data_IF_755432804263
#
_entry.id   IF_755432804263
#
_cell.length_a   1.000
_cell.length_b   1.000
_cell.length_c   1.000
_cell.angle_alpha   90.00
_cell.angle_beta   90.00
_cell.angle_gamma   90.00
#
_symmetry.space_group_name_H-M   'P 1'
#
loop_
_entity.id
_entity.type
_entity.pdbx_description
1 polymer ?
#
# COMPACT_ATOMS: atom_id res chain seq x y z
N UNK A 1 -16.19 12.81 -11.48
CA UNK A 1 -15.50 11.25 -11.79
C UNK A 1 -14.65 10.28 -11.24
N UNK A 2 -14.61 9.46 -10.75
CA UNK A 2 -14.00 8.48 -9.97
C UNK A 2 -12.50 8.20 -10.69
N UNK A 3 -12.61 8.08 -11.80
CA UNK A 3 -11.38 7.48 -12.93
C UNK A 3 -11.34 8.60 -13.87
N UNK A 4 -11.26 10.03 -13.76
CA UNK A 4 -11.17 11.38 -14.17
C UNK A 4 -9.71 11.73 -14.88
N UNK A 5 -9.07 12.04 -15.66
CA UNK A 5 -8.07 12.68 -15.60
C UNK A 5 -7.94 14.02 -14.40
N UNK A 6 -7.19 13.94 -13.77
CA UNK A 6 -6.75 14.73 -12.72
C UNK A 6 -5.42 15.57 -12.74
N UNK A 7 -5.17 16.66 -12.78
CA UNK A 7 -3.51 17.06 -12.47
C UNK A 7 -2.91 16.27 -11.04
N UNK A 8 -1.70 16.55 -11.04
CA UNK A 8 -0.92 15.99 -9.91
C UNK A 8 -1.05 17.23 -8.91
N UNK A 9 -1.12 16.75 -7.45
CA UNK A 9 -0.97 17.91 -6.22
C UNK A 9 -0.12 17.38 -5.28
N UNK A 10 0.69 17.81 -4.69
CA UNK A 10 1.07 18.15 -3.34
C UNK A 10 0.24 19.10 -2.69
N UNK A 11 0.28 17.83 -1.37
CA UNK A 11 -0.42 18.36 -0.29
C UNK A 11 0.83 18.70 0.61
N UNK A 12 0.03 19.82 1.25
CA UNK A 12 0.43 20.14 2.77
C UNK A 12 0.51 19.55 4.36
N UNK A 13 -0.62 19.06 3.92
CA UNK A 13 -0.79 17.98 5.21
C UNK A 13 -1.27 17.01 4.26
N UNK A 14 -0.22 16.08 4.25
CA UNK A 14 -0.25 14.74 3.38
C UNK A 14 -1.22 13.60 4.56
N UNK A 15 -2.41 12.95 3.83
CA UNK A 15 -2.90 11.62 4.49
C UNK A 15 -2.48 10.91 4.30
N UNK A 16 -1.11 10.35 3.51
CA UNK A 16 -0.80 8.77 2.92
C UNK A 16 0.31 8.36 4.48
N UNK A 17 -0.23 7.58 5.15
CA UNK A 17 0.48 7.01 6.17
C UNK A 17 1.70 5.61 5.48
N UNK A 18 1.54 5.14 4.60
CA UNK A 18 2.29 4.18 3.92
C UNK A 18 2.27 3.99 2.75
N UNK A 19 3.35 4.01 2.11
CA UNK A 19 3.30 3.32 0.39
C UNK A 19 4.25 2.32 0.10
N UNK A 20 3.81 1.41 -0.19
CA UNK A 20 4.53 0.00 -0.66
C UNK A 20 4.15 -0.62 -1.92
N UNK A 21 5.37 -0.68 -2.70
CA UNK A 21 5.46 -1.75 -3.65
C UNK A 21 6.37 -2.86 -3.52
N UNK A 22 5.61 -4.53 -3.75
CA UNK A 22 5.92 -5.21 -4.22
C UNK A 22 5.65 -5.90 -4.97
N UNK A 23 6.98 -6.21 -5.25
CA UNK A 23 6.95 -7.52 -6.18
C UNK A 23 7.34 -8.72 -5.82
N UNK A 24 6.50 -9.71 -6.42
CA UNK A 24 7.00 -11.36 -6.62
C UNK A 24 7.38 -12.34 -7.44
N UNK A 25 7.88 -12.89 -7.24
CA UNK A 25 8.60 -13.82 -7.97
C UNK A 25 8.60 -15.45 -7.68
N UNK A 26 9.40 -16.19 -8.69
CA UNK A 26 9.29 -17.75 -8.23
C UNK A 26 9.93 -17.73 -7.01
N UNK A 27 9.94 -19.05 -5.98
CA UNK A 27 11.08 -19.58 -5.00
C UNK A 27 12.24 -19.18 -5.38
N UNK A 28 13.00 -18.33 -4.35
CA UNK A 28 14.61 -18.56 -4.97
C UNK A 28 15.65 -19.03 -3.84
N UNK A 29 15.85 -20.07 -3.57
CA UNK A 29 15.84 -21.29 -2.53
C UNK A 29 17.24 -20.64 -2.01
N UNK A 30 17.81 -19.94 -2.60
CA UNK A 30 19.42 -19.29 -2.32
C UNK A 30 18.82 -18.42 -1.21
N UNK A 31 18.21 -17.41 -1.32
CA UNK A 31 17.47 -16.43 -0.13
C UNK A 31 17.19 -17.30 1.24
N UNK A 32 16.66 -18.59 1.08
CA UNK A 32 16.21 -18.96 2.69
C UNK A 32 17.78 -20.04 2.91
N UNK A 33 18.56 -20.18 2.23
CA UNK A 33 19.53 -21.63 2.06
C UNK A 33 20.68 -20.46 3.56
N UNK A 34 20.76 -19.09 3.33
CA UNK A 34 21.72 -18.22 4.03
C UNK A 34 20.83 -17.22 3.93
N UNK A 35 21.80 -15.83 5.46
CA UNK A 35 21.40 -14.70 5.42
C UNK A 35 21.84 -14.15 4.03
N UNK A 36 21.24 -13.13 3.37
CA UNK A 36 20.97 -12.78 2.17
C UNK A 36 22.51 -11.55 2.58
N UNK A 37 23.70 -11.84 2.56
CA UNK A 37 25.14 -10.96 3.05
C UNK A 37 24.90 -10.19 1.52
N UNK A 38 25.04 -10.64 0.83
CA UNK A 38 25.59 -10.35 -0.68
C UNK A 38 24.02 -8.87 -0.90
N UNK A 39 23.18 -9.28 -0.71
CA UNK A 39 22.40 -8.39 -1.08
C UNK A 39 22.31 -7.19 0.00
N UNK A 40 22.53 -7.73 1.32
CA UNK A 40 22.54 -6.77 2.83
C UNK A 40 23.70 -5.46 2.48
N UNK A 41 25.20 -6.23 2.08
CA UNK A 41 26.39 -5.50 1.67
C UNK A 41 25.80 -3.99 0.48
N UNK A 42 25.11 -4.78 -0.79
CA UNK A 42 24.89 -3.93 -1.35
C UNK A 42 23.99 -2.63 -1.08
N UNK A 43 22.92 -2.94 -0.04
CA UNK A 43 21.70 -1.63 0.30
C UNK A 43 21.89 -1.24 1.55
N UNK A 44 23.30 -1.41 2.38
CA UNK A 44 23.56 -1.23 3.71
C UNK A 44 23.91 0.50 3.94
N UNK A 45 24.39 0.93 2.70
CA UNK A 45 24.60 2.30 3.01
C UNK A 45 23.38 3.27 3.24
N UNK A 46 22.13 2.71 2.70
CA UNK A 46 21.12 3.60 2.76
C UNK A 46 20.21 2.91 3.51
N UNK A 47 20.16 1.47 4.04
CA UNK A 47 19.39 0.65 4.74
C UNK A 47 20.20 0.17 5.50
N UNK A 48 21.13 0.53 6.91
CA UNK A 48 21.60 0.10 7.65
C UNK A 48 21.56 -0.57 8.68
N UNK A 49 20.13 -0.53 9.01
CA UNK A 49 19.56 -1.45 10.21
C UNK A 49 18.92 -2.69 9.67
N UNK A 50 19.47 -3.91 10.03
CA UNK A 50 18.49 -5.09 9.44
C UNK A 50 18.02 -6.42 10.71
N UNK A 51 17.14 -6.80 10.12
CA UNK A 51 16.29 -7.33 11.17
C UNK A 51 15.74 -8.41 10.03
N UNK A 52 15.62 -9.77 11.17
CA UNK A 52 15.15 -10.77 10.55
C UNK A 52 13.57 -11.61 11.26
N UNK A 53 12.76 -11.71 10.88
CA UNK A 53 11.26 -11.68 11.18
C UNK A 53 10.70 -13.19 10.78
N UNK A 54 10.86 -14.00 11.91
CA UNK A 54 9.43 -14.92 10.91
C UNK A 54 7.96 -14.94 10.83
N UNK A 55 7.50 -14.52 9.82
CA UNK A 55 6.31 -14.70 9.65
C UNK A 55 5.84 -15.83 9.18
N UNK A 56 4.18 -16.17 10.37
CA UNK A 56 3.18 -17.19 9.98
C UNK A 56 2.37 -16.74 9.25
N UNK A 57 2.18 -17.85 8.16
CA UNK A 57 0.78 -17.56 6.73
C UNK A 57 -0.22 -17.63 8.07
N UNK A 58 -1.29 -17.04 7.50
CA UNK A 58 -2.35 -17.22 7.79
C UNK A 58 -2.93 -18.93 7.72
N UNK A 59 -3.44 -19.38 8.68
CA UNK A 59 -4.08 -20.63 8.28
C UNK A 59 -4.99 -20.78 6.90
N UNK A 60 -4.51 -21.59 6.34
CA UNK A 60 -5.48 -22.36 5.07
C UNK A 60 -6.43 -22.94 5.64
N UNK A 61 -7.61 -23.01 5.34
CA UNK A 61 -9.02 -23.86 5.41
C UNK A 61 -9.07 -24.72 4.58
N UNK A 62 -8.86 -25.96 3.92
CA UNK A 62 -8.46 -27.06 3.63
C UNK A 62 -9.94 -28.26 3.32
N UNK A 63 -10.78 -28.37 2.18
CA UNK A 63 -11.83 -29.56 2.87
C UNK A 63 -12.94 -28.58 3.44
N UNK A 64 -12.88 -27.32 3.15
CA UNK A 64 -14.67 -26.45 3.32
C UNK A 64 -15.84 -26.95 2.62
N UNK A 65 -16.43 -27.48 3.42
CA UNK A 65 -18.21 -28.19 3.30
C UNK A 65 -17.70 -29.51 3.42
N UNK A 66 -16.44 -30.08 3.87
CA UNK A 66 -16.87 -31.91 3.87
C UNK A 66 -16.49 -31.40 5.17
N UNK A 67 -17.00 -33.21 6.08
CA UNK A 67 -16.44 -33.76 7.23
C UNK A 67 -14.88 -33.75 7.34
N UNK A 68 -14.23 -33.54 6.63
CA UNK A 68 -12.56 -33.41 6.90
C UNK A 68 -12.13 -31.66 6.48
N UNK A 69 -12.97 -30.29 7.09
CA UNK A 69 -12.02 -29.73 7.01
C UNK A 69 -11.18 -29.74 8.30
N UNK A 70 -9.79 -29.08 7.17
CA UNK A 70 -8.18 -28.78 8.11
C UNK A 70 -8.51 -28.02 8.56
N UNK A 71 -7.67 -26.95 9.22
CA UNK A 71 -6.19 -25.67 9.80
C UNK A 71 -5.29 -26.29 8.73
N UNK A 72 -5.08 -25.63 7.83
CA UNK A 72 -3.32 -26.33 7.25
C UNK A 72 -2.52 -25.05 7.75
N UNK A 73 -1.65 -25.38 8.86
CA UNK A 73 -0.59 -24.03 8.96
C UNK A 73 0.50 -24.04 8.14
N UNK A 74 0.71 -22.54 7.78
CA UNK A 74 1.93 -22.50 6.34
C UNK A 74 3.59 -22.53 7.08
N UNK A 75 4.24 -23.37 6.17
CA UNK A 75 5.73 -23.44 7.33
C UNK A 75 6.24 -21.57 7.27
N UNK A 76 6.84 -21.35 8.44
CA UNK A 76 7.17 -19.70 8.53
C UNK A 76 8.08 -19.39 7.52
N UNK A 77 7.03 -18.08 7.10
CA UNK A 77 8.26 -17.57 5.84
C UNK A 77 9.24 -16.68 7.16
N UNK A 78 10.50 -16.62 6.32
CA UNK A 78 11.91 -15.87 7.13
C UNK A 78 11.65 -14.25 6.48
N UNK A 79 11.77 -12.89 6.72
CA UNK A 79 11.41 -11.60 6.06
C UNK A 79 12.63 -11.38 6.72
N UNK A 80 13.56 -11.02 5.59
CA UNK A 80 15.14 -9.82 6.25
C UNK A 80 14.30 -8.36 5.94
N UNK A 81 14.48 -7.90 7.16
CA UNK A 81 13.79 -6.43 6.91
C UNK A 81 15.38 -5.67 6.86
N UNK A 82 15.29 -4.73 5.95
CA UNK A 82 16.71 -3.57 5.73
C UNK A 82 15.96 -2.03 6.14
N UNK A 83 16.50 -1.54 6.55
CA UNK A 83 15.71 -0.19 7.63
C UNK A 83 16.21 0.82 7.07
N UNK A 84 16.18 2.18 7.06
CA UNK A 84 16.62 3.27 6.82
C UNK A 84 17.40 3.66 8.44
N UNK A 85 18.01 4.13 8.10
CA UNK A 85 18.93 5.40 9.60
C UNK A 85 18.00 6.39 10.13
N UNK A 86 16.97 6.48 9.81
CA UNK A 86 15.54 7.32 10.14
C UNK A 86 14.26 6.57 10.37
N UNK A 87 14.61 4.87 9.96
CA UNK A 87 13.23 4.15 10.18
C UNK A 87 12.40 4.28 9.40
N UNK A 88 12.18 5.36 8.29
CA UNK A 88 11.44 5.97 7.40
C UNK A 88 10.68 4.78 6.13
N UNK A 89 11.89 4.17 5.95
CA UNK A 89 12.21 3.35 4.59
C UNK A 89 12.64 1.75 4.83
N UNK A 90 11.98 0.66 4.34
CA UNK A 90 11.93 -0.28 4.70
C UNK A 90 11.81 -1.22 3.43
N UNK A 91 12.74 -2.26 3.31
CA UNK A 91 13.16 -3.49 1.86
C UNK A 91 12.66 -4.56 3.35
N UNK A 92 11.64 -4.79 2.39
CA UNK A 92 11.89 -6.39 2.73
C UNK A 92 12.19 -7.47 1.96
N UNK A 93 12.97 -8.84 1.68
CA UNK A 93 13.25 -9.70 1.23
C UNK A 93 12.91 -11.41 2.03
N UNK A 94 12.27 -11.60 0.69
CA UNK A 94 12.00 -13.78 1.86
C UNK A 94 12.59 -14.22 0.03
N UNK A 95 12.07 -15.27 0.37
CA UNK A 95 12.57 -16.28 -1.04
C UNK A 95 11.52 -16.07 -1.95
N UNK A 96 10.67 -15.23 -2.17
CA UNK A 96 9.14 -14.98 -2.86
C UNK A 96 8.82 -13.55 -3.24
N UNK A 97 9.15 -12.89 -2.16
CA UNK A 97 9.46 -11.48 -2.80
C UNK A 97 10.37 -10.37 -1.85
N UNK A 98 9.95 -8.93 -3.06
CA UNK A 98 10.75 -8.22 -2.35
C UNK A 98 9.65 -6.89 -2.24
N UNK A 99 10.11 -6.03 -1.19
CA UNK A 99 8.89 -5.04 -1.27
C UNK A 99 10.39 -3.85 -0.55
N UNK A 100 9.57 -2.64 -1.23
CA UNK A 100 9.91 -0.89 -0.50
C UNK A 100 8.78 -0.65 0.40
N UNK A 101 8.90 0.03 1.40
CA UNK A 101 8.15 0.88 1.55
C UNK A 101 8.53 1.83 2.53
N UNK A 102 7.34 2.98 2.66
CA UNK A 102 7.69 4.40 3.14
C UNK A 102 7.09 4.73 4.25
N UNK A 103 7.38 5.32 4.83
CA UNK A 103 5.98 6.11 6.33
C UNK A 103 6.10 8.00 5.75
N UNK A 104 7.15 7.86 5.18
CA UNK A 104 6.87 9.91 4.64
C UNK A 104 7.59 9.60 3.14
N UNK A 105 6.32 9.07 2.62
CA UNK A 105 5.75 10.05 0.81
C UNK A 105 5.66 10.72 0.65
N UNK A 106 7.27 11.41 -0.44
CA UNK A 106 6.98 12.94 -0.50
C UNK A 106 6.52 13.03 -1.69
N UNK A 107 6.63 12.19 -3.41
CA UNK A 107 6.20 12.42 -4.74
C UNK A 107 6.88 11.21 -5.11
N UNK A 108 6.04 10.97 -6.13
CA UNK A 108 6.27 9.82 -7.49
C UNK A 108 7.58 9.59 -7.55
N UNK A 109 8.48 10.47 -7.91
CA UNK A 109 9.94 10.70 -8.67
C UNK A 109 10.62 10.27 -7.64
N UNK A 110 10.69 10.21 -6.21
CA UNK A 110 11.21 10.33 -5.36
C UNK A 110 11.17 8.67 -4.60
N UNK A 111 10.42 8.21 -4.70
CA UNK A 111 9.76 7.23 -4.03
C UNK A 111 10.20 5.77 -5.46
N UNK A 112 9.59 5.89 -7.06
CA UNK A 112 10.12 5.11 -7.93
C UNK A 112 12.02 5.38 -8.14
N UNK A 113 12.34 6.40 -7.93
CA UNK A 113 14.07 6.42 -7.38
C UNK A 113 14.86 6.10 -6.60
N UNK A 114 14.27 5.53 -5.22
CA UNK A 114 14.94 4.78 -4.30
C UNK A 114 14.73 3.56 -4.49
N UNK A 115 13.38 2.65 -5.28
CA UNK A 115 12.86 1.45 -5.38
C UNK A 115 14.31 1.07 -6.31
N UNK A 116 14.82 1.96 -7.18
CA UNK A 116 15.52 1.69 -8.56
C UNK A 116 17.14 0.73 -8.16
N UNK A 117 17.46 1.61 -7.11
CA UNK A 117 18.81 0.32 -6.82
C UNK A 117 18.97 -0.52 -6.31
N UNK A 118 17.76 -0.71 -5.11
CA UNK A 118 17.60 -2.07 -4.45
C UNK A 118 16.84 -3.04 -5.14
N UNK A 119 15.97 -2.45 -6.17
CA UNK A 119 15.50 -3.86 -7.33
C UNK A 119 16.65 -4.19 -7.90
N UNK A 120 17.73 -3.13 -9.02
CA UNK A 120 19.14 -3.29 -9.80
C UNK A 120 19.80 -4.89 -8.78
N UNK A 121 19.87 -4.67 -7.61
CA UNK A 121 21.27 -5.24 -6.78
C UNK A 121 20.55 -6.46 -6.74
N UNK A 122 19.06 -6.40 -6.61
CA UNK A 122 18.31 -7.91 -6.15
C UNK A 122 18.65 -8.28 -7.69
N UNK A 123 18.13 -7.75 -8.81
CA UNK A 123 18.28 -8.87 -10.02
C UNK A 123 19.95 -8.94 -10.09
N UNK A 124 20.41 -8.51 -10.13
CA UNK A 124 22.11 -9.03 -10.54
C UNK A 124 22.57 -9.97 -9.41
N UNK A 125 22.26 -10.26 -8.28
CA UNK A 125 22.62 -11.32 -7.21
C UNK A 125 22.01 -12.58 -7.69
N UNK A 126 20.22 -12.09 -8.12
CA UNK A 126 19.28 -13.54 -7.62
C UNK A 126 18.88 -14.02 -8.71
N UNK A 127 19.03 -12.94 -9.89
CA UNK A 127 18.71 -13.39 -11.29
C UNK A 127 17.15 -14.06 -11.76
N UNK A 128 16.09 -13.33 -11.13
CA UNK A 128 14.82 -13.71 -11.07
C UNK A 128 14.48 -13.94 -12.87
N UNK A 129 13.70 -14.95 -12.72
CA UNK A 129 13.30 -15.66 -13.98
C UNK A 129 12.41 -14.81 -14.69
N UNK A 130 11.58 -14.05 -13.85
CA UNK A 130 9.94 -12.96 -14.05
C UNK A 130 9.63 -12.97 -12.89
N UNK A 131 8.77 -12.03 -12.47
CA UNK A 131 8.14 -11.38 -11.28
C UNK A 131 6.33 -11.89 -11.77
N UNK A 132 6.01 -12.59 -10.80
CA UNK A 132 4.51 -13.25 -10.99
C UNK A 132 3.77 -12.16 -10.95
N UNK A 133 4.27 -11.23 -9.80
CA UNK A 133 2.87 -9.91 -9.13
C UNK A 133 3.91 -8.60 -9.35
N UNK A 134 3.58 -8.04 -9.92
CA UNK A 134 4.26 -6.53 -9.35
C UNK A 134 2.78 -5.22 -8.71
N UNK A 135 2.58 -5.19 -7.35
CA UNK A 135 1.66 -4.21 -6.45
C UNK A 135 2.40 -2.87 -6.45
N UNK A 136 1.32 -1.94 -6.12
CA UNK A 136 2.12 -0.86 -5.48
C UNK A 136 0.15 -0.27 -4.51
N UNK A 137 0.96 -0.24 -3.50
CA UNK A 137 -0.10 0.70 -2.24
C UNK A 137 0.28 1.60 -1.73
N UNK A 138 -1.18 2.23 -1.98
CA UNK A 138 -1.36 3.60 -0.90
C UNK A 138 -2.17 3.76 -0.11
N UNK A 139 -1.51 3.65 1.20
CA UNK A 139 -2.90 3.97 2.66
C UNK A 139 -2.51 5.10 2.92
N UNK A 140 -3.88 5.75 3.27
CA UNK A 140 -4.18 7.45 3.25
C UNK A 140 -5.22 7.13 4.87
N UNK A 141 -4.45 8.07 5.33
CA UNK A 141 -5.97 8.31 6.48
C UNK A 141 -5.47 9.46 6.93
N UNK A 142 -7.51 10.12 6.43
CA UNK A 142 -7.57 11.44 6.29
C UNK A 142 -7.89 12.07 7.87
N UNK A 143 -7.12 12.73 8.74
CA UNK A 143 -7.40 13.20 10.23
C UNK A 143 -8.70 14.19 9.88
N UNK A 144 -9.60 14.33 10.66
CA UNK A 144 -10.09 16.01 11.03
C UNK A 144 -9.91 16.63 12.14
N UNK A 145 -9.65 15.97 12.89
CA UNK A 145 -8.32 17.01 13.96
C UNK A 145 -7.02 17.59 13.12
N UNK A 146 -6.25 16.84 12.36
CA UNK A 146 -4.64 17.23 11.50
C UNK A 146 -5.35 18.13 10.28
N UNK A 147 -6.67 18.23 9.97
CA UNK A 147 -7.26 19.29 8.99
C UNK A 147 -7.99 20.45 9.95
N UNK A 148 -7.97 20.67 11.11
CA UNK A 148 -8.79 21.24 11.40
C UNK A 148 -10.36 21.32 11.43
N UNK A 149 -11.19 20.50 11.18
CA UNK A 149 -12.36 19.75 9.87
C UNK A 149 -12.96 18.87 11.48
N UNK A 150 -13.02 19.26 12.30
CA UNK A 150 -13.25 18.56 13.75
C UNK A 150 -15.08 19.01 13.65
N UNK A 151 -16.06 18.62 12.96
CA UNK A 151 -17.34 18.72 12.74
C UNK A 151 -17.98 18.72 11.68
N UNK A 152 -17.40 18.89 10.25
CA UNK A 152 -17.26 18.01 9.47
C UNK A 152 -18.28 16.83 9.33
N UNK A 153 -19.06 16.37 8.71
CA UNK A 153 -19.53 15.27 8.24
C UNK A 153 -18.14 14.54 6.87
N UNK A 154 -18.32 12.98 7.18
CA UNK A 154 -17.35 12.47 6.03
C UNK A 154 -18.24 12.70 4.87
N UNK A 155 -19.34 12.80 4.56
CA UNK A 155 -19.97 13.24 3.44
C UNK A 155 -19.61 14.76 2.90
N UNK A 156 -19.35 15.81 3.13
CA UNK A 156 -18.58 16.89 3.05
C UNK A 156 -16.88 16.49 2.88
N UNK A 157 -16.07 15.64 3.18
CA UNK A 157 -15.09 15.62 3.08
C UNK A 157 -14.63 14.77 2.24
N UNK A 158 -15.65 13.16 1.95
CA UNK A 158 -15.27 12.07 0.77
C UNK A 158 -16.33 12.12 0.04
N UNK A 159 -15.89 11.58 -1.39
CA UNK A 159 -16.99 11.17 -2.28
C UNK A 159 -18.07 9.87 -2.16
N UNK A 160 -19.33 10.11 -2.42
CA UNK A 160 -20.29 9.36 -2.15
C UNK A 160 -19.71 7.57 -2.20
N UNK A 161 -19.79 7.60 -3.46
CA UNK A 161 -19.65 6.21 -3.89
C UNK A 161 -18.52 5.73 -2.70
N UNK A 162 -17.51 6.28 -2.05
CA UNK A 162 -16.59 5.34 -1.30
C UNK A 162 -17.67 5.78 0.76
N UNK A 163 -18.89 6.13 0.80
CA UNK A 163 -19.22 6.23 1.90
C UNK A 163 -20.71 5.81 2.45
N UNK A 164 -21.06 4.80 1.41
CA UNK A 164 -22.06 4.02 1.21
C UNK A 164 -23.32 4.61 2.19
N UNK A 165 -23.77 4.13 3.27
CA UNK A 165 -25.33 4.93 4.33
C UNK A 165 -24.38 6.72 4.86
N UNK A 166 -23.31 6.42 5.16
CA UNK A 166 -22.37 7.69 5.46
C UNK A 166 -22.96 8.89 5.02
N UNK A 167 -23.19 8.57 3.62
CA UNK A 167 -23.49 9.91 2.34
C UNK A 167 -24.53 10.74 2.74
N UNK A 168 -25.91 9.59 3.46
CA UNK A 168 -27.06 10.07 3.76
C UNK A 168 -27.49 10.97 5.47
N UNK A 169 -28.35 12.25 4.53
CA UNK A 169 -28.11 12.92 5.44
C UNK A 169 -29.20 12.72 6.59
N UNK A 170 -30.11 11.74 6.76
CA UNK A 170 -30.44 11.66 7.62
C UNK A 170 -30.07 10.58 8.48
N UNK A 171 -28.63 9.68 8.51
CA UNK A 171 -28.01 8.81 9.03
C UNK A 171 -27.11 9.66 10.31
N UNK A 172 -27.26 9.57 11.36
CA UNK A 172 -25.89 10.22 12.90
C UNK A 172 -25.09 9.13 12.33
N UNK A 173 -23.24 9.69 11.88
CA UNK A 173 -22.57 9.63 11.87
C UNK A 173 -21.94 8.48 13.44
N UNK A 174 -22.82 8.90 14.25
CA UNK A 174 -22.23 8.75 15.57
C UNK A 174 -22.85 7.57 16.23
N UNK A 175 -23.61 7.04 15.50
CA UNK A 175 -24.69 6.06 15.86
C UNK A 175 -23.95 5.10 14.76
N UNK A 176 -23.14 5.32 14.03
CA UNK A 176 -23.04 4.24 12.38
C UNK A 176 -21.28 3.57 13.73
N UNK A 177 -21.45 2.21 14.07
CA UNK A 177 -20.37 1.32 14.80
C UNK A 177 -19.12 1.08 13.75
N UNK A 178 -19.73 0.48 12.50
CA UNK A 178 -19.03 0.71 11.32
C UNK A 178 -19.44 0.83 9.96
N UNK A 179 -18.91 1.32 9.22
CA UNK A 179 -18.94 1.29 8.06
C UNK A 179 -17.62 1.29 7.08
N UNK A 180 -17.77 0.63 5.92
CA UNK A 180 -16.38 0.60 4.88
C UNK A 180 -17.12 -0.13 3.84
N UNK A 181 -16.24 -0.22 2.46
CA UNK A 181 -16.36 -0.67 1.18
C UNK A 181 -15.19 -1.77 0.67
N UNK A 182 -15.53 -2.80 0.69
CA UNK A 182 -14.09 -3.00 -0.20
C UNK A 182 -14.69 -3.64 -1.41
N UNK A 183 -13.49 -3.05 -2.67
CA UNK A 183 -13.96 -3.12 -3.73
C UNK A 183 -12.50 -4.03 -4.36
N UNK A 184 -13.25 -5.04 -5.13
CA UNK A 184 -11.64 -6.00 -6.37
C UNK A 184 -12.72 -5.85 -8.04
N UNK A 185 -12.03 -5.36 -8.66
CA UNK A 185 -12.13 -4.64 -9.72
C UNK A 185 -10.88 -4.92 -11.01
N UNK A 186 -10.87 -5.25 -12.48
CA UNK A 186 -10.25 -5.00 -12.98
C UNK A 186 -10.45 -3.82 -13.91
N UNK A 187 -9.00 -2.83 -14.19
CA UNK A 187 -8.96 -1.91 -14.87
C UNK A 187 -8.54 -2.47 -16.13
N UNK A 188 -8.07 -1.62 -17.01
CA UNK A 188 -7.66 -1.62 -18.51
C UNK A 188 -6.30 -2.50 -18.03
N UNK A 189 -5.85 -2.07 -17.31
CA UNK A 189 -3.85 -2.44 -17.30
C UNK A 189 -3.93 -2.90 -16.42
N UNK A 190 -4.76 -2.89 -15.21
CA UNK A 190 -4.11 -3.90 -13.65
C UNK A 190 -5.61 -4.04 -13.03
N UNK A 191 -4.91 -4.60 -11.93
CA UNK A 191 -6.39 -4.86 -10.93
C UNK A 191 -6.40 -3.85 -9.55
N UNK A 192 -7.71 -3.24 -9.26
CA UNK A 192 -7.36 -2.60 -8.01
C UNK A 192 -8.53 -3.57 -6.65
N UNK A 193 -7.43 -3.57 -5.85
CA UNK A 193 -8.13 -3.79 -4.44
C UNK A 193 -8.46 -2.64 -3.52
N UNK A 194 -9.39 -2.11 -3.54
CA UNK A 194 -9.59 -0.95 -2.59
C UNK A 194 -10.45 -1.03 -1.26
N UNK A 195 -10.15 -0.58 0.00
CA UNK A 195 -10.86 -0.80 1.32
C UNK A 195 -11.12 0.72 1.14
N UNK A 196 -11.87 1.18 1.94
CA UNK A 196 -12.03 2.95 2.29
C UNK A 196 -13.41 2.67 3.04
N UNK A 197 -13.31 3.45 4.58
CA UNK A 197 -14.28 3.90 5.31
C UNK A 197 -13.63 4.68 6.42
N UNK A 198 -14.62 4.92 7.47
CA UNK A 198 -13.39 5.30 9.02
C UNK A 198 -13.10 3.91 9.91
N UNK A 199 -12.04 4.27 10.53
CA UNK A 199 -11.01 3.38 11.15
C UNK A 199 -10.27 4.17 11.93
N UNK A 200 -9.66 3.20 12.85
CA UNK A 200 -8.59 3.35 13.62
C UNK A 200 -6.92 3.04 13.01
N UNK A 201 -6.62 3.49 13.51
CA UNK A 201 -4.91 3.16 13.07
C UNK A 201 -4.64 2.53 14.05
N UNK A 202 -3.61 1.30 13.71
CA UNK A 202 -3.36 0.50 14.63
C UNK A 202 -4.58 0.25 15.42
N UNK A 203 -5.31 0.11 16.00
CA UNK A 203 -6.98 0.19 16.79
C UNK A 203 -6.86 0.31 17.70
N UNK A 204 -6.35 2.20 17.24
CA UNK A 204 -6.64 3.15 18.40
C UNK A 204 -5.69 3.22 19.56
N UNK A 205 -5.00 2.11 19.52
CA UNK A 205 -3.95 2.27 20.54
C UNK A 205 -2.79 3.15 21.03
N UNK A 206 -2.15 4.17 20.32
CA UNK A 206 -1.82 5.69 20.20
C UNK A 206 -2.36 6.45 19.70
N UNK A 207 -3.88 6.45 18.90
CA UNK A 207 -4.02 7.61 18.46
C UNK A 207 -5.91 6.99 18.30
N UNK A 208 -6.32 7.65 19.04
CA UNK A 208 -7.66 6.95 19.75
C UNK A 208 -9.02 8.04 18.31
N UNK A 209 -8.29 8.78 17.52
CA UNK A 209 -9.02 9.38 16.53
C UNK A 209 -9.52 8.69 14.89
N UNK A 210 -10.95 8.54 14.82
CA UNK A 210 -11.02 7.56 13.94
C UNK A 210 -11.09 8.83 12.51
N UNK A 211 -10.27 8.39 12.20
CA UNK A 211 -10.12 8.53 11.06
C UNK A 211 -10.74 7.97 9.18
N UNK A 212 -10.93 8.52 7.86
CA UNK A 212 -11.07 8.22 7.17
C UNK A 212 -10.01 7.06 6.45
N UNK A 213 -10.17 5.99 6.44
CA UNK A 213 -9.14 4.97 5.74
C UNK A 213 -9.06 4.78 4.16
N UNK A 214 -8.19 5.07 3.49
CA UNK A 214 -8.48 4.99 1.99
C UNK A 214 -7.10 3.80 1.65
N UNK A 215 -7.11 2.55 1.03
CA UNK A 215 -6.45 2.19 1.17
C UNK A 215 -6.38 1.09 -0.10
N UNK A 216 -5.42 1.32 -1.40
CA UNK A 216 -5.83 1.25 -2.83
C UNK A 216 -4.25 0.13 -3.08
N UNK A 217 -4.70 -0.81 -3.74
CA UNK A 217 -3.22 -1.88 -3.80
C UNK A 217 -4.36 -2.10 -5.55
N UNK A 218 -2.82 -1.14 -6.27
CA UNK A 218 -2.82 -1.51 -8.19
C UNK A 218 -2.22 -2.98 -8.12
N UNK A 219 -2.71 -4.07 -9.04
CA UNK A 219 -1.30 -5.05 -9.30
C UNK A 219 -1.67 -5.13 -10.46
N UNK A 220 -0.66 -6.06 -11.03
CA UNK A 220 -0.43 -6.91 -12.56
C UNK A 220 -0.16 -8.38 -12.10
N UNK A 221 -0.49 -8.88 -12.66
CA UNK A 221 -0.14 -10.63 -12.35
C UNK A 221 0.05 -11.36 -13.62
N UNK A 222 1.36 -12.53 -13.83
CA UNK A 222 1.33 -12.37 -15.13
C UNK A 222 3.03 -13.46 -15.03
N UNK A 223 3.32 -13.74 -16.11
CA UNK A 223 4.71 -13.75 -15.91
C UNK A 223 5.51 -12.19 -17.06
N UNK A 224 6.03 -11.39 -15.93
CA UNK A 224 6.30 -10.26 -15.97
C UNK A 224 7.81 -9.97 -16.26
N UNK A 225 8.56 -9.88 -17.14
CA UNK A 225 9.92 -9.34 -17.28
C UNK A 225 10.43 -8.52 -16.58
N UNK A 226 11.52 -8.36 -16.02
CA UNK A 226 12.14 -7.32 -15.43
C UNK A 226 11.78 -6.03 -15.40
N UNK A 227 12.57 -6.05 -17.18
CA UNK A 227 12.16 -4.44 -17.94
C UNK A 227 10.98 -4.18 -17.89
N UNK A 228 9.86 -4.62 -17.62
CA UNK A 228 8.30 -4.57 -17.36
C UNK A 228 7.92 -3.30 -16.33
N UNK A 229 8.82 -3.52 -15.80
CA UNK A 229 8.38 -3.29 -13.92
C UNK A 229 8.40 -1.75 -13.77
N UNK A 230 9.27 -0.76 -14.46
CA UNK A 230 8.97 0.83 -14.51
C UNK A 230 7.60 1.39 -15.30
N UNK A 231 7.41 0.58 -16.24
CA UNK A 231 6.15 1.06 -16.68
C UNK A 231 4.73 0.87 -15.96
N UNK A 232 4.97 -0.57 -15.49
CA UNK A 232 3.68 -1.13 -15.03
C UNK A 232 3.12 -0.31 -13.75
N UNK A 233 4.72 -0.14 -12.86
CA UNK A 233 4.52 0.79 -12.25
C UNK A 233 4.04 2.60 -12.07
N UNK A 234 3.90 2.43 -13.32
CA UNK A 234 4.02 4.37 -14.02
C UNK A 234 2.41 3.88 -13.80
N UNK A 235 1.82 3.47 -14.49
CA UNK A 235 0.48 3.52 -15.28
C UNK A 235 -0.46 3.18 -13.40
N UNK A 236 -0.11 2.09 -12.65
CA UNK A 236 -0.68 1.84 -11.22
C UNK A 236 -0.91 3.45 -10.58
N UNK A 237 0.53 3.90 -10.65
CA UNK A 237 0.60 5.47 -9.95
C UNK A 237 -0.35 6.30 -11.12
N UNK A 238 -0.80 6.17 -12.10
CA UNK A 238 -1.61 7.14 -12.66
C UNK A 238 -2.98 6.66 -11.91
N UNK A 239 -3.44 5.72 -12.01
CA UNK A 239 -4.35 5.07 -11.75
C UNK A 239 -4.98 5.56 -9.74
N UNK A 240 -3.67 5.51 -9.37
CA UNK A 240 -3.68 5.71 -7.41
C UNK A 240 -4.02 7.20 -7.44
N UNK A 241 -3.35 8.29 -8.72
CA UNK A 241 -3.88 9.54 -8.69
C UNK A 241 -5.39 9.84 -8.56
N UNK A 242 -5.98 9.33 -9.76
CA UNK A 242 -7.04 9.72 -10.16
C UNK A 242 -8.29 9.16 -9.87
N UNK A 243 -7.83 7.72 -8.61
CA UNK A 243 -8.74 7.04 -7.85
C UNK A 243 -8.84 8.09 -6.56
N UNK A 244 -7.63 8.42 -5.54
CA UNK A 244 -7.40 9.42 -4.92
C UNK A 244 -8.24 11.04 -4.99
N UNK A 245 -7.82 11.48 -5.79
CA UNK A 245 -8.60 12.78 -6.41
C UNK A 245 -10.29 12.55 -6.84
N UNK A 246 -10.67 11.48 -7.76
CA UNK A 246 -11.98 10.95 -7.21
C UNK A 246 -12.60 10.79 -5.98
N UNK A 247 -12.11 10.39 -4.80
CA UNK A 247 -12.09 10.01 -3.49
C UNK A 247 -12.12 11.10 -2.52
N UNK A 248 -12.01 12.49 -2.94
CA UNK A 248 -11.73 14.13 -1.95
C UNK A 248 -12.39 14.53 -2.75
N UNK A 249 -13.10 15.73 -1.55
CA UNK A 249 -14.16 16.70 -2.25
C UNK A 249 -13.27 17.60 -2.46
N UNK A 250 -13.82 18.75 -2.55
CA UNK A 250 -12.96 20.36 -3.09
C UNK A 250 -12.35 20.86 -1.40
N UNK A 251 -14.01 20.15 -0.64
CA UNK A 251 -13.48 20.68 1.06
C UNK A 251 -12.35 20.30 1.55
N UNK A 252 -12.09 18.93 1.50
CA UNK A 252 -10.96 18.09 1.66
C UNK A 252 -9.75 18.65 0.95
N UNK A 253 -9.84 18.63 -0.50
CA UNK A 253 -9.09 18.96 -0.98
C UNK A 253 -8.42 20.23 -0.77
N UNK A 254 -9.06 21.18 -0.78
CA UNK A 254 -8.77 22.44 -0.55
C UNK A 254 -8.29 22.58 1.17
N UNK A 255 -8.66 21.54 2.69
CA UNK A 255 -7.99 21.63 3.78
C UNK A 255 -6.52 21.27 3.67
N UNK A 256 -6.03 20.35 2.79
CA UNK A 256 -5.25 19.03 2.94
C UNK A 256 -4.09 20.87 1.94
N UNK A 257 -4.12 21.99 1.78
CA UNK A 257 -3.33 22.43 0.99
C UNK A 257 -2.50 22.43 0.14
N UNK A 258 -3.37 22.03 -0.85
CA UNK A 258 -3.12 21.37 -2.27
C UNK A 258 -2.09 22.64 -3.05
N UNK A 259 -1.49 22.31 -3.78
CA UNK A 259 -0.37 23.03 -4.36
C UNK A 259 -0.42 21.66 -6.40
N UNK A 260 -0.52 22.53 -6.56
CA UNK A 260 -0.02 22.01 -8.75
C UNK A 260 1.40 21.67 -8.36
N UNK A 261 1.34 20.50 -8.54
CA UNK A 261 2.75 19.77 -9.78
C UNK A 261 2.95 20.21 -10.70
N UNK A 262 4.23 21.06 -10.97
CA UNK A 262 4.61 20.97 -12.02
C UNK A 262 5.42 19.80 -13.22
#
# INVERSE_FOLDING_TARGET
>A
MLFSYYDRYQYAVNPLVEVICQLRFPAILSISAKEPAAFQEAVRRDFPRYLVNHEQPAPKVTGLGTPNARLEQGAPITNYSFISADGLWKLNLTNSFIALSTLRYQRWEDFAQRLDKPLAEFIQIYQPSFFERIGLRYVNAFSRKALNLEGSAWSDLIAPAFLGILAEQDVDEKAVGKCSLDVEMALEDCRLKLHAGPGLLGGGKKDPEVKFILDNDFSVSGNLPADRVPGNLAVMHQHAVRLFRGAVTSELHTAMGATPMT
#
